data_IF_664211062419
#
_entry.id   IF_664211062419
#
_cell.length_a   1.000
_cell.length_b   1.000
_cell.length_c   1.000
_cell.angle_alpha   90.00
_cell.angle_beta   90.00
_cell.angle_gamma   90.00
#
_symmetry.space_group_name_H-M   'P 1'
#
loop_
_entity.id
_entity.type
_entity.pdbx_description
1 polymer ?
#
# COMPACT_ATOMS: atom_id res chain seq x y z
N UNK A 1 -36.52 33.29 -41.55
CA UNK A 1 -35.84 33.08 -42.27
C UNK A 1 -34.42 33.43 -42.36
N UNK A 2 -34.08 31.95 -43.00
CA UNK A 2 -32.29 32.36 -43.92
C UNK A 2 -31.06 32.21 -42.99
N UNK A 3 -30.30 31.48 -42.68
CA UNK A 3 -29.68 30.65 -42.93
C UNK A 3 -28.09 30.49 -43.65
N UNK A 4 -27.10 30.07 -43.29
CA UNK A 4 -25.92 30.47 -43.70
C UNK A 4 -24.66 29.61 -43.47
N UNK A 5 -24.98 28.45 -43.75
CA UNK A 5 -23.89 27.33 -43.13
C UNK A 5 -22.81 27.36 -44.14
N UNK A 6 -21.46 27.21 -44.04
CA UNK A 6 -20.35 26.34 -45.17
C UNK A 6 -18.82 26.62 -44.72
N UNK A 7 -17.72 26.22 -45.29
CA UNK A 7 -18.08 24.38 -45.41
C UNK A 7 -16.68 23.53 -44.74
N UNK A 8 -17.41 22.42 -45.02
CA UNK A 8 -15.86 21.14 -44.78
C UNK A 8 -15.59 21.09 -45.69
N UNK A 9 -14.09 21.37 -45.43
CA UNK A 9 -12.58 20.69 -46.92
C UNK A 9 -12.94 19.21 -46.88
N UNK A 10 -13.50 18.11 -47.42
CA UNK A 10 -13.25 16.88 -47.96
C UNK A 10 -12.44 16.65 -48.68
N UNK A 11 -10.88 16.33 -49.34
CA UNK A 11 -10.07 15.91 -50.28
C UNK A 11 -9.00 14.79 -49.64
N UNK A 12 -9.17 14.13 -50.49
CA UNK A 12 -9.40 13.32 -51.84
C UNK A 12 -8.06 12.64 -52.47
N UNK A 13 -8.17 11.27 -51.98
CA UNK A 13 -7.74 10.62 -52.27
C UNK A 13 -6.76 9.94 -53.69
N UNK A 14 -5.67 9.45 -54.34
CA UNK A 14 -5.09 8.83 -55.22
C UNK A 14 -3.34 9.05 -55.26
N UNK A 15 -2.57 8.20 -54.66
CA UNK A 15 -2.25 6.45 -55.16
C UNK A 15 -1.39 6.25 -56.73
N UNK A 16 -0.04 5.80 -56.01
CA UNK A 16 0.92 4.93 -56.95
C UNK A 16 2.39 5.05 -56.22
N UNK A 17 2.73 3.86 -55.47
CA UNK A 17 2.86 2.52 -56.00
C UNK A 17 4.84 2.53 -56.62
N UNK A 18 5.59 1.96 -55.99
CA UNK A 18 6.45 1.65 -56.44
C UNK A 18 7.10 0.17 -55.33
N UNK A 19 6.98 -1.12 -55.98
CA UNK A 19 7.78 -2.56 -55.17
C UNK A 19 8.96 -2.25 -55.33
N UNK A 20 9.77 -3.47 -54.72
CA UNK A 20 10.79 -4.09 -54.83
C UNK A 20 10.40 -5.68 -53.98
N UNK A 21 10.46 -6.56 -53.93
CA UNK A 21 10.59 -7.61 -53.09
C UNK A 21 11.71 -8.22 -52.91
N UNK A 22 11.97 -8.94 -51.75
CA UNK A 22 12.36 -10.50 -51.98
C UNK A 22 12.24 -10.92 -50.91
N UNK A 23 11.57 -12.54 -50.18
CA UNK A 23 11.30 -13.13 -49.45
C UNK A 23 12.37 -14.38 -49.22
N UNK A 24 12.27 -14.66 -47.76
CA UNK A 24 12.37 -15.65 -47.64
C UNK A 24 11.24 -16.75 -46.51
N UNK A 25 10.54 -17.75 -46.90
CA UNK A 25 9.69 -18.63 -46.71
C UNK A 25 9.76 -19.25 -44.84
N UNK A 26 8.59 -19.65 -44.12
CA UNK A 26 8.31 -20.30 -43.31
C UNK A 26 6.72 -20.79 -43.17
N UNK A 27 6.38 -21.92 -43.88
CA UNK A 27 4.91 -22.10 -43.45
C UNK A 27 5.06 -23.01 -42.22
N UNK A 28 3.92 -23.18 -41.32
CA UNK A 28 2.57 -24.27 -41.66
C UNK A 28 1.53 -24.13 -40.37
N UNK A 29 0.54 -24.31 -41.21
CA UNK A 29 -0.52 -24.65 -39.86
C UNK A 29 -1.44 -24.72 -39.04
N UNK A 30 -2.61 -23.99 -38.77
CA UNK A 30 -3.51 -24.23 -38.10
C UNK A 30 -4.27 -23.71 -36.93
N UNK A 31 -5.27 -23.82 -36.09
CA UNK A 31 -6.02 -23.68 -34.75
C UNK A 31 -6.34 -24.49 -33.81
N UNK A 32 -6.32 -23.95 -32.38
CA UNK A 32 -6.83 -25.35 -31.56
C UNK A 32 -6.83 -24.01 -30.43
N UNK A 33 -7.73 -23.57 -29.63
CA UNK A 33 -8.71 -24.12 -28.93
C UNK A 33 -8.52 -23.41 -27.35
N UNK A 34 -9.91 -23.26 -26.56
CA UNK A 34 -9.98 -22.66 -25.54
C UNK A 34 -9.72 -23.45 -24.66
N UNK A 35 -8.16 -23.56 -23.33
CA UNK A 35 -8.91 -24.32 -22.49
C UNK A 35 -8.92 -23.19 -20.77
N UNK A 36 -9.54 -23.06 -20.48
CA UNK A 36 -9.75 -22.62 -19.05
C UNK A 36 -8.57 -22.96 -17.99
N UNK A 37 -7.67 -22.47 -18.40
CA UNK A 37 -6.96 -22.79 -16.58
C UNK A 37 -7.10 -21.87 -15.51
N UNK A 38 -7.86 -22.77 -14.27
CA UNK A 38 -8.23 -22.36 -13.24
C UNK A 38 -7.00 -22.89 -12.58
N UNK A 39 -6.53 -21.55 -11.77
CA UNK A 39 -5.53 -20.99 -10.55
C UNK A 39 -4.54 -22.04 -10.37
N UNK A 40 -3.47 -21.23 -9.69
CA UNK A 40 -3.73 -21.15 -8.20
C UNK A 40 -3.76 -19.50 -7.07
N UNK A 41 -4.51 -19.48 -6.18
CA UNK A 41 -4.48 -18.26 -5.59
C UNK A 41 -3.14 -18.70 -4.70
N UNK A 42 -2.03 -17.52 -4.90
CA UNK A 42 -1.38 -17.65 -3.94
C UNK A 42 -1.88 -17.24 -2.64
N UNK A 43 -1.72 -18.43 -1.73
CA UNK A 43 -1.77 -18.51 -0.62
C UNK A 43 -0.86 -17.34 0.15
N UNK A 44 -0.70 -16.30 0.90
CA UNK A 44 0.16 -15.55 1.34
C UNK A 44 0.77 -16.33 2.55
N UNK A 45 2.16 -16.23 2.91
CA UNK A 45 2.88 -16.87 3.22
C UNK A 45 2.38 -17.01 5.02
N UNK A 46 2.01 -17.83 6.07
CA UNK A 46 1.37 -17.73 7.09
C UNK A 46 2.83 -17.10 8.32
N UNK A 47 2.50 -16.22 8.36
CA UNK A 47 2.97 -15.47 9.22
C UNK A 47 3.81 -16.66 10.83
N UNK A 48 4.98 -16.44 10.89
CA UNK A 48 5.57 -18.02 11.73
C UNK A 48 4.86 -16.86 12.82
N UNK A 49 4.20 -17.87 14.02
CA UNK A 49 3.95 -16.64 14.97
C UNK A 49 5.18 -16.98 16.11
N UNK A 50 5.69 -16.13 16.27
CA UNK A 50 6.94 -15.50 17.09
C UNK A 50 6.18 -15.69 18.54
N UNK A 51 6.64 -16.77 19.31
CA UNK A 51 6.45 -16.39 20.58
C UNK A 51 6.75 -15.65 21.38
N UNK A 52 6.92 -14.10 21.13
CA UNK A 52 7.53 -13.00 21.99
C UNK A 52 6.74 -12.71 22.82
N UNK A 53 7.14 -12.57 23.94
CA UNK A 53 6.88 -11.91 24.96
C UNK A 53 5.67 -11.05 24.75
N UNK A 54 4.61 -10.44 25.89
CA UNK A 54 3.48 -9.47 25.63
C UNK A 54 4.52 -8.33 26.07
N UNK A 55 4.55 -6.94 25.76
CA UNK A 55 5.08 -5.82 25.85
C UNK A 55 4.35 -5.59 27.83
N UNK A 56 5.08 -5.14 28.62
CA UNK A 56 5.43 -4.79 29.69
C UNK A 56 3.87 -3.55 29.73
N UNK A 57 3.14 -3.56 30.70
CA UNK A 57 2.14 -2.49 31.05
C UNK A 57 2.54 -1.08 30.21
N UNK A 58 3.68 -0.21 30.96
CA UNK A 58 4.10 0.84 30.08
C UNK A 58 4.45 0.76 28.73
N UNK A 59 4.90 -0.29 28.43
CA UNK A 59 5.11 -0.27 26.90
C UNK A 59 3.98 -0.82 26.02
N UNK A 60 2.88 -1.45 26.48
CA UNK A 60 1.58 -1.01 26.08
C UNK A 60 1.19 0.19 26.13
N UNK A 61 0.89 0.81 26.98
CA UNK A 61 0.67 2.54 27.03
C UNK A 61 1.54 3.06 25.91
N UNK A 62 2.64 3.49 25.80
CA UNK A 62 3.32 3.32 24.65
C UNK A 62 2.93 3.26 23.20
N UNK A 63 2.79 1.72 23.02
CA UNK A 63 2.21 1.15 21.95
C UNK A 63 0.94 2.16 21.38
N UNK A 64 -0.37 2.20 22.58
CA UNK A 64 -1.33 2.73 22.38
C UNK A 64 -1.48 3.93 21.58
N UNK A 65 -0.41 4.82 22.21
CA UNK A 65 0.07 6.19 21.92
C UNK A 65 -0.07 5.91 20.10
N UNK A 66 1.11 5.27 19.95
CA UNK A 66 1.29 5.34 18.43
C UNK A 66 0.16 5.13 17.72
N UNK A 67 -0.33 3.23 18.27
CA UNK A 67 -1.63 3.44 16.98
C UNK A 67 -3.03 4.06 17.22
N UNK A 68 -3.11 4.76 18.55
CA UNK A 68 -3.77 6.16 18.64
C UNK A 68 -3.78 7.24 17.45
N UNK A 69 -2.80 7.16 17.11
CA UNK A 69 -2.32 8.46 16.15
C UNK A 69 -2.09 7.71 15.07
N UNK A 70 -2.42 6.77 14.47
CA UNK A 70 -2.60 5.66 12.89
C UNK A 70 -4.05 5.51 13.01
N UNK A 71 -4.77 5.26 13.86
CA UNK A 71 -5.99 4.89 13.82
C UNK A 71 -6.92 5.58 14.35
N UNK A 72 -6.82 6.51 15.63
CA UNK A 72 -7.65 6.67 16.47
C UNK A 72 -7.62 6.80 17.60
N UNK A 73 -7.23 7.31 19.22
CA UNK A 73 -7.24 6.91 20.14
C UNK A 73 -8.42 5.95 20.89
N UNK A 74 -9.43 6.47 20.25
CA UNK A 74 -11.13 5.61 20.56
C UNK A 74 -10.63 3.71 19.97
N UNK A 75 -10.32 3.78 18.78
CA UNK A 75 -10.16 2.33 18.48
C UNK A 75 -9.44 1.90 18.95
N UNK A 76 -8.06 2.36 19.53
CA UNK A 76 -6.34 2.14 19.91
C UNK A 76 -7.22 1.30 21.57
N UNK A 77 -7.83 1.98 22.25
CA UNK A 77 -8.10 1.73 23.57
C UNK A 77 -8.72 0.74 23.74
N UNK A 78 -9.37 0.29 22.64
CA UNK A 78 -10.11 -1.04 22.71
C UNK A 78 -9.28 -2.14 22.30
N UNK A 79 -8.14 -2.00 21.99
CA UNK A 79 -7.09 -3.44 21.44
C UNK A 79 -6.31 -3.70 22.65
N UNK A 80 -6.18 -5.36 22.91
CA UNK A 80 -5.14 -5.82 23.99
C UNK A 80 -3.98 -5.63 22.92
N UNK A 81 -2.86 -4.83 23.57
CA UNK A 81 -1.55 -4.36 23.43
C UNK A 81 -0.70 -5.80 23.34
N UNK A 82 -0.85 -7.04 22.89
CA UNK A 82 -0.38 -7.97 22.92
C UNK A 82 0.89 -8.20 21.86
N UNK A 83 1.53 -8.59 21.70
CA UNK A 83 3.05 -8.96 21.12
C UNK A 83 2.89 -9.57 19.56
N UNK A 84 1.69 -9.87 18.96
CA UNK A 84 1.04 -9.91 17.83
C UNK A 84 0.57 -8.08 17.44
N UNK A 85 0.07 -7.51 17.94
CA UNK A 85 -0.44 -6.32 18.09
C UNK A 85 0.73 -5.45 17.82
N UNK A 86 1.79 -5.66 18.17
CA UNK A 86 2.82 -4.80 18.33
C UNK A 86 4.09 -5.54 16.74
N UNK A 87 4.00 -6.49 16.35
CA UNK A 87 4.30 -6.64 15.17
C UNK A 87 3.24 -6.14 13.78
N UNK A 88 1.65 -6.48 13.88
CA UNK A 88 1.45 -5.54 12.97
C UNK A 88 1.68 -3.85 12.85
N UNK A 89 1.65 -3.46 14.19
CA UNK A 89 2.05 -1.84 14.51
C UNK A 89 3.10 -1.43 13.99
N UNK A 90 4.20 -2.44 13.72
CA UNK A 90 5.51 -2.43 13.75
C UNK A 90 5.15 -2.44 11.60
N UNK A 91 4.81 -3.37 11.30
CA UNK A 91 4.63 -3.50 10.16
C UNK A 91 3.78 -2.30 9.51
N UNK A 92 2.92 -1.66 9.79
CA UNK A 92 2.51 -0.60 9.28
C UNK A 92 3.16 0.75 9.70
N UNK A 93 4.03 0.56 10.76
CA UNK A 93 4.63 1.97 10.84
C UNK A 93 5.67 2.43 10.03
N UNK A 94 6.28 0.83 9.64
CA UNK A 94 7.54 0.77 8.26
C UNK A 94 6.39 1.45 6.98
N UNK A 95 5.57 0.50 6.77
CA UNK A 95 5.04 1.06 5.14
C UNK A 95 4.63 2.49 5.40
N UNK A 96 4.24 2.93 6.39
CA UNK A 96 3.83 4.50 6.18
C UNK A 96 5.40 5.52 5.99
N UNK A 97 6.35 4.55 6.83
CA UNK A 97 7.67 5.43 6.88
C UNK A 97 8.46 5.71 5.09
N UNK A 98 8.13 4.27 4.54
CA UNK A 98 8.38 3.87 3.88
C UNK A 98 7.71 4.37 2.51
N UNK A 99 6.44 4.42 2.50
CA UNK A 99 5.57 5.49 1.45
C UNK A 99 5.70 7.15 1.83
N UNK A 100 6.05 7.51 2.87
CA UNK A 100 6.35 9.00 3.27
C UNK A 100 8.26 9.53 2.89
N UNK A 101 8.55 8.52 2.07
CA UNK A 101 10.00 8.69 1.56
C UNK A 101 10.17 9.29 0.35
N UNK A 102 8.84 9.11 -0.41
CA UNK A 102 8.61 10.02 -1.55
C UNK A 102 8.56 11.62 -1.21
N UNK A 103 8.25 12.16 -0.04
CA UNK A 103 7.69 13.37 0.09
C UNK A 103 9.03 14.25 0.95
N UNK A 104 9.78 13.83 1.49
CA UNK A 104 10.83 14.51 2.86
C UNK A 104 10.99 15.81 2.93
N UNK A 105 9.81 16.36 3.44
CA UNK A 105 9.59 17.37 3.67
C UNK A 105 9.04 17.60 5.03
N UNK A 106 8.94 16.40 5.61
CA UNK A 106 8.61 16.09 7.42
C UNK A 106 9.98 15.19 8.12
N UNK A 107 10.76 15.56 8.91
CA UNK A 107 12.13 14.65 9.60
C UNK A 107 11.40 13.55 9.98
N UNK A 108 11.81 12.64 9.56
CA UNK A 108 11.65 11.03 9.67
C UNK A 108 12.18 10.41 11.09
N UNK A 109 11.60 9.73 11.98
CA UNK A 109 12.70 8.97 12.58
C UNK A 109 13.73 8.22 11.80
N UNK A 110 15.06 8.02 12.41
CA UNK A 110 16.11 7.45 11.64
C UNK A 110 16.26 6.01 11.58
N UNK A 111 16.44 5.31 10.59
CA UNK A 111 16.96 4.01 11.05
C UNK A 111 15.76 3.09 11.36
N UNK A 112 14.59 3.01 10.16
CA UNK A 112 13.32 1.94 11.39
C UNK A 112 14.18 0.95 11.07
N UNK A 113 13.31 -0.11 12.26
CA UNK A 113 14.13 -1.29 12.32
C UNK A 113 12.58 -1.88 13.01
N UNK A 114 11.93 -3.08 12.13
CA UNK A 114 11.22 -3.50 12.36
C UNK A 114 11.02 -4.21 13.96
N UNK A 115 10.11 -4.61 15.04
CA UNK A 115 9.82 -4.89 15.58
C UNK A 115 9.25 -4.15 17.41
N UNK A 116 8.80 -4.66 18.28
CA UNK A 116 8.64 -4.12 19.60
C UNK A 116 9.82 -3.09 20.21
N UNK A 117 10.49 -3.78 20.62
CA UNK A 117 11.83 -2.94 20.65
C UNK A 117 12.36 -1.08 19.83
N UNK A 118 11.59 -0.91 18.69
CA UNK A 118 12.07 0.00 18.00
C UNK A 118 10.78 0.80 18.10
N UNK A 119 9.63 0.07 18.21
CA UNK A 119 8.61 0.70 18.99
C UNK A 119 8.22 1.33 20.20
N UNK A 120 8.43 0.98 20.73
CA UNK A 120 9.16 1.13 22.33
C UNK A 120 10.13 2.38 22.74
N UNK A 121 11.80 2.45 21.91
CA UNK A 121 12.62 2.88 22.40
C UNK A 121 12.01 4.35 21.50
N UNK A 122 11.30 4.59 20.39
CA UNK A 122 10.92 5.73 19.48
C UNK A 122 9.45 6.21 19.49
N UNK A 123 8.27 5.50 20.71
CA UNK A 123 7.35 6.23 20.40
C UNK A 123 7.07 7.54 20.38
N UNK A 124 7.54 8.34 21.28
CA UNK A 124 7.18 9.56 21.15
C UNK A 124 7.66 10.22 19.52
N UNK A 125 8.54 9.80 18.76
CA UNK A 125 8.90 10.36 17.96
C UNK A 125 8.47 9.86 16.66
N UNK A 126 7.50 8.25 16.68
CA UNK A 126 6.36 8.21 15.83
C UNK A 126 5.10 8.93 16.31
N UNK A 127 4.73 8.83 17.33
CA UNK A 127 3.33 9.57 17.79
C UNK A 127 3.39 10.63 17.45
N UNK A 128 4.43 11.74 17.58
CA UNK A 128 4.69 13.28 16.88
C UNK A 128 5.02 13.36 15.92
N UNK A 129 5.75 12.40 14.89
CA UNK A 129 5.52 12.43 13.45
C UNK A 129 4.33 12.23 13.00
N UNK A 130 3.51 10.93 13.15
CA UNK A 130 2.18 10.69 12.89
C UNK A 130 1.02 11.90 13.10
N UNK A 131 0.86 12.55 13.99
CA UNK A 131 0.47 14.13 14.52
C UNK A 131 0.84 14.61 13.73
N UNK A 132 1.93 15.41 13.42
CA UNK A 132 2.58 16.32 12.67
C UNK A 132 2.12 16.02 11.69
N UNK A 133 2.07 14.87 10.85
CA UNK A 133 1.40 14.94 8.93
C UNK A 133 0.25 14.22 9.04
N UNK A 134 -0.46 14.69 9.82
CA UNK A 134 -1.91 14.08 9.74
C UNK A 134 -2.91 15.45 8.78
N UNK A 135 -2.23 16.58 8.83
CA UNK A 135 -2.65 17.67 8.27
C UNK A 135 -2.02 18.14 6.99
N UNK A 136 -0.99 17.26 6.38
CA UNK A 136 -0.49 17.27 5.57
C UNK A 136 -0.70 16.27 4.62
N UNK A 137 -1.82 17.13 3.04
CA UNK A 137 -2.21 15.84 2.25
C UNK A 137 -1.97 14.61 1.55
N UNK A 138 -0.70 15.21 1.14
CA UNK A 138 0.40 14.03 0.51
C UNK A 138 0.73 12.93 1.67
N UNK A 139 1.00 13.20 2.97
CA UNK A 139 1.56 12.57 4.03
C UNK A 139 0.55 11.77 4.57
N UNK A 140 -0.59 12.23 4.89
CA UNK A 140 -2.08 11.87 5.42
C UNK A 140 -2.79 10.66 4.45
N UNK A 141 -1.93 10.96 3.65
CA UNK A 141 -2.57 9.56 1.75
C UNK A 141 -1.49 8.46 2.91
N UNK A 142 -0.66 8.00 3.04
CA UNK A 142 0.51 7.29 3.55
C UNK A 142 -0.44 6.48 5.13
N UNK A 143 -0.80 7.54 6.20
CA UNK A 143 -1.56 6.93 7.34
C UNK A 143 -2.65 6.81 6.96
N UNK A 144 -3.39 7.06 6.10
CA UNK A 144 -4.84 6.75 5.93
C UNK A 144 -4.51 4.96 5.01
N UNK A 145 -4.12 5.10 4.30
CA UNK A 145 -3.78 4.09 3.12
C UNK A 145 -3.42 3.00 4.30
N UNK A 146 -2.24 2.39 4.55
CA UNK A 146 -2.22 2.14 5.74
C UNK A 146 -3.34 1.24 6.51
N UNK A 147 -3.38 2.27 7.74
CA UNK A 147 -4.57 2.33 8.72
C UNK A 147 -5.74 1.49 7.62
N UNK A 148 -6.33 1.66 6.55
CA UNK A 148 -7.25 0.90 6.09
C UNK A 148 -7.39 -0.34 5.47
N UNK A 149 -5.77 -0.78 5.63
CA UNK A 149 -5.33 -1.98 4.78
C UNK A 149 -5.15 -3.05 6.05
N UNK A 150 -4.60 -2.12 6.88
CA UNK A 150 -4.57 -3.16 8.30
C UNK A 150 -5.06 -3.14 9.15
N UNK A 151 -6.08 -2.73 9.24
CA UNK A 151 -7.37 -2.79 9.85
C UNK A 151 -7.83 -3.94 11.02
N UNK A 152 -8.23 -4.92 9.90
CA UNK A 152 -8.64 -6.13 9.90
C UNK A 152 -7.28 -7.20 10.67
N UNK A 153 -5.92 -6.87 10.28
CA UNK A 153 -4.96 -7.64 10.81
C UNK A 153 -4.63 -7.19 12.41
N UNK A 154 -5.17 -5.78 12.66
CA UNK A 154 -4.49 -5.19 13.91
C UNK A 154 -6.17 -5.86 14.94
N UNK A 155 -7.22 -6.13 14.37
CA UNK A 155 -8.24 -6.35 15.40
C UNK A 155 -7.98 -7.71 15.59
N UNK A 156 -7.79 -8.60 14.58
CA UNK A 156 -7.30 -10.00 14.73
C UNK A 156 -6.51 -10.41 15.73
N UNK A 157 -4.99 -9.48 15.71
CA UNK A 157 -4.18 -9.88 15.99
C UNK A 157 -4.74 -9.45 17.74
N UNK A 158 -5.22 -8.05 18.25
CA UNK A 158 -5.86 -7.37 19.53
C UNK A 158 -6.59 -8.48 20.34
N UNK A 159 -6.93 -9.35 19.08
CA UNK A 159 -7.87 -10.94 19.98
C UNK A 159 -7.13 -12.28 20.12
N UNK A 160 -5.86 -12.04 19.78
CA UNK A 160 -4.69 -13.16 19.93
C UNK A 160 -4.73 -14.38 18.79
N UNK A 161 -5.37 -13.40 17.72
CA UNK A 161 -5.42 -14.70 16.41
C UNK A 161 -4.46 -14.08 14.83
#
# INVERSE_FOLDING_TARGET
MTAGSGPFRRGGVRAAAVLVCLAVAGAVAAPAAAAAGSAPSSVPPAVILSVQSDPTPEEQENLREIAGAIWTPQLAAGWNMNSEVAAVLSTATGEILRCSEAFSLVPRPPGFVPGLGYLVQYWKNLRDYFLAVKDNRSYRACVVATAANYRSAIEMASMGI
#
